data_IF_897524809649
#
_entry.id   IF_897524809649
#
_cell.length_a   1.000
_cell.length_b   1.000
_cell.length_c   1.000
_cell.angle_alpha   90.00
_cell.angle_beta   90.00
_cell.angle_gamma   90.00
#
_symmetry.space_group_name_H-M   'P 1'
#
loop_
_entity.id
_entity.type
_entity.pdbx_description
1 polymer ?
#
# COMPACT_ATOMS: atom_id res chain seq x y z
N UNK A 1 -8.05 -2.59 -3.54
CA UNK A 1 -8.31 -0.97 -2.86
C UNK A 1 -6.74 -0.53 -4.34
N UNK A 2 -7.27 1.17 -4.59
CA UNK A 2 -6.12 1.77 -5.14
C UNK A 2 -5.60 2.89 -3.91
N UNK A 3 -4.86 3.35 -3.76
CA UNK A 3 -4.21 4.58 -3.00
C UNK A 3 -3.36 5.30 -3.73
N UNK A 4 -3.55 6.28 -4.02
CA UNK A 4 -2.65 7.38 -4.91
C UNK A 4 -2.13 8.01 -3.38
N UNK A 5 -0.80 7.83 -3.68
CA UNK A 5 -0.26 9.59 -2.41
C UNK A 5 0.53 10.50 -3.44
N UNK A 6 0.32 11.91 -3.18
CA UNK A 6 0.61 13.09 -4.17
C UNK A 6 1.97 13.36 -3.00
N UNK A 7 2.76 13.77 -3.25
CA UNK A 7 3.99 14.16 -2.77
C UNK A 7 3.77 15.77 -3.59
N UNK A 8 4.59 16.59 -2.68
CA UNK A 8 4.92 18.01 -2.94
C UNK A 8 6.13 18.53 -3.67
N UNK A 9 6.84 17.31 -4.27
CA UNK A 9 8.36 17.31 -5.04
C UNK A 9 8.42 15.76 -5.80
N UNK A 10 8.90 15.90 -6.74
CA UNK A 10 9.74 14.38 -6.72
C UNK A 10 9.99 13.52 -6.04
N UNK A 11 9.30 12.38 -6.20
CA UNK A 11 9.66 11.01 -5.07
C UNK A 11 10.60 10.11 -5.49
N UNK A 12 11.24 9.54 -4.99
CA UNK A 12 12.34 8.30 -5.01
C UNK A 12 12.19 7.44 -4.08
N UNK A 13 11.48 7.36 -2.62
CA UNK A 13 11.81 6.50 -1.86
C UNK A 13 10.82 5.61 -1.67
N UNK A 14 10.25 4.57 -0.67
CA UNK A 14 9.51 3.99 -0.78
C UNK A 14 8.30 4.18 -0.13
N UNK A 15 6.87 3.71 -0.54
CA UNK A 15 5.81 4.32 -0.19
C UNK A 15 5.28 2.32 0.40
N UNK A 16 5.22 2.32 1.50
CA UNK A 16 4.82 0.75 1.72
C UNK A 16 3.72 0.72 3.19
N UNK A 17 2.63 -0.48 3.21
CA UNK A 17 2.10 -0.29 4.35
C UNK A 17 2.83 -0.68 5.74
N UNK A 18 1.94 0.04 6.87
CA UNK A 18 2.39 0.01 7.96
C UNK A 18 3.65 -1.62 8.57
N UNK A 19 4.18 -1.52 8.68
CA UNK A 19 4.94 -2.99 9.11
C UNK A 19 4.88 -3.84 8.20
N UNK A 20 4.69 -3.73 6.84
CA UNK A 20 4.87 -4.71 5.56
C UNK A 20 5.81 -4.20 4.42
N UNK A 21 6.80 -4.35 4.56
CA UNK A 21 7.84 -3.82 3.76
C UNK A 21 8.26 -4.76 2.11
N UNK A 22 7.21 -5.88 1.71
CA UNK A 22 7.37 -7.01 0.92
C UNK A 22 6.91 -6.01 -0.69
N UNK A 23 7.25 -6.61 -1.65
CA UNK A 23 6.76 -6.42 -3.22
C UNK A 23 5.55 -6.16 -2.90
N UNK A 24 4.74 -6.81 -2.78
CA UNK A 24 3.05 -6.71 -2.75
C UNK A 24 2.71 -5.40 -1.94
N UNK A 25 2.84 -4.58 -0.89
CA UNK A 25 2.50 -3.94 -0.06
C UNK A 25 3.48 -2.63 -0.35
N UNK A 26 4.21 -2.74 -0.98
CA UNK A 26 4.78 -1.76 -1.05
C UNK A 26 5.23 -1.20 -2.66
N UNK A 27 5.50 0.31 -3.10
CA UNK A 27 6.42 0.51 -4.06
C UNK A 27 7.02 2.12 -4.63
N UNK A 28 7.95 1.94 -5.00
CA UNK A 28 9.10 3.16 -5.02
C UNK A 28 8.62 3.82 -6.31
N UNK A 29 8.63 5.25 -5.42
CA UNK A 29 8.69 6.18 -6.04
C UNK A 29 9.55 6.76 -7.62
N UNK A 30 9.24 6.55 -8.37
CA UNK A 30 9.96 6.87 -9.75
C UNK A 30 10.30 8.24 -10.20
N UNK A 31 10.77 9.21 -9.49
CA UNK A 31 10.60 10.44 -9.74
C UNK A 31 9.98 11.66 -9.68
N UNK A 32 8.66 10.48 -10.17
CA UNK A 32 6.92 11.52 -10.00
C UNK A 32 6.97 12.43 -8.70
N UNK A 33 5.62 13.08 -9.18
CA UNK A 33 5.19 13.81 -7.64
C UNK A 33 3.90 12.75 -7.44
N UNK A 34 3.60 11.59 -8.24
CA UNK A 34 2.80 10.64 -7.55
C UNK A 34 2.89 9.02 -7.53
N UNK A 35 3.08 8.44 -6.34
CA UNK A 35 3.00 6.93 -6.09
C UNK A 35 1.95 6.68 -6.17
N UNK A 36 1.36 5.20 -6.53
CA UNK A 36 0.02 4.74 -6.53
C UNK A 36 0.70 3.49 -6.34
N UNK A 37 -0.34 2.66 -5.23
CA UNK A 37 0.25 1.02 -4.74
C UNK A 37 -1.37 0.78 -4.79
N UNK A 38 -1.54 -0.98 -4.92
CA UNK A 38 -3.20 -1.59 -4.84
C UNK A 38 -2.42 -2.19 -3.79
N UNK A 39 -3.44 -2.57 -2.80
CA UNK A 39 -3.57 -3.31 -2.04
C UNK A 39 -5.15 -4.54 -2.09
N UNK A 40 -4.58 -5.97 -1.66
CA UNK A 40 -5.77 -6.63 -1.37
C UNK A 40 -6.14 -6.22 -0.39
N UNK A 41 -7.91 -6.13 -0.12
CA UNK A 41 -8.77 -5.87 1.41
C UNK A 41 -8.61 -7.46 1.59
N UNK A 42 -8.90 -8.12 1.38
CA UNK A 42 -9.31 -9.14 0.95
C UNK A 42 -8.71 -10.96 1.37
N UNK A 43 -7.05 -10.10 1.21
CA UNK A 43 -5.95 -11.02 1.51
C UNK A 43 -5.79 -11.88 3.16
N UNK A 44 -5.80 -12.79 3.53
CA UNK A 44 -5.58 -13.44 4.99
C UNK A 44 -4.37 -13.18 5.43
N UNK A 45 -4.17 -13.32 6.50
CA UNK A 45 -2.66 -13.89 7.81
C UNK A 45 -2.30 -14.79 6.88
N UNK A 46 -0.97 -15.08 6.64
CA UNK A 46 -0.23 -15.90 5.87
C UNK A 46 -0.60 -15.83 4.28
N UNK A 47 -0.92 -14.99 3.50
CA UNK A 47 -0.83 -14.86 2.14
C UNK A 47 0.04 -13.60 1.74
N UNK A 48 0.99 -14.03 0.60
CA UNK A 48 2.03 -13.07 0.38
C UNK A 48 1.67 -11.19 -0.21
N UNK A 49 0.24 -11.23 -0.26
CA UNK A 49 -0.24 -10.11 -0.41
C UNK A 49 -0.97 -9.73 0.71
N UNK A 50 -1.01 -10.25 1.65
CA UNK A 50 -1.46 -9.60 2.77
C UNK A 50 -0.96 -8.31 3.54
N UNK A 51 -1.56 -7.13 3.45
CA UNK A 51 -0.37 -6.21 4.05
C UNK A 51 -0.76 -5.38 5.66
N UNK A 52 -1.27 -6.34 6.66
CA UNK A 52 -1.58 -5.94 7.69
C UNK A 52 -2.48 -4.88 8.07
N UNK A 53 -3.92 -5.48 6.98
CA UNK A 53 -4.93 -4.12 6.60
C UNK A 53 -6.09 -4.99 7.66
N UNK A 54 -6.31 -4.16 8.66
CA UNK A 54 -7.62 -4.92 9.55
C UNK A 54 -9.05 -4.23 8.74
N UNK A 55 -9.92 -5.17 8.25
CA UNK A 55 -11.48 -4.75 7.80
C UNK A 55 -12.01 -4.95 8.92
N UNK A 56 -12.71 -3.86 9.35
CA UNK A 56 -13.67 -3.68 10.36
C UNK A 56 -15.18 -4.13 9.52
N UNK A 57 -15.63 -5.27 9.88
CA UNK A 57 -16.55 -5.71 9.40
C UNK A 57 -17.96 -5.13 10.35
N UNK A 58 -17.94 -3.74 10.65
CA UNK A 58 -19.43 -3.00 11.27
C UNK A 58 -20.64 -3.46 10.55
N UNK A 59 -21.61 -4.10 9.84
CA UNK A 59 -22.71 -4.31 9.21
C UNK A 59 -23.59 -3.87 10.51
N UNK A 60 -24.15 -2.93 10.26
CA UNK A 60 -25.33 -2.09 10.84
C UNK A 60 -26.28 -3.41 10.25
#
# INVERSE_FOLDING_TARGET
MNIRVQFTGPYTGAVHARDYRNTHCMVFGNGSNIATMSLNLLARQGQNDYCGILVSNSSF
#
